data_IF_888823417731
#
_entry.id   IF_888823417731
#
_cell.length_a   1.000
_cell.length_b   1.000
_cell.length_c   1.000
_cell.angle_alpha   90.00
_cell.angle_beta   90.00
_cell.angle_gamma   90.00
#
_symmetry.space_group_name_H-M   'P 1'
#
loop_
_entity.id
_entity.type
_entity.pdbx_description
1 polymer ?
#
# COMPACT_ATOMS: atom_id res chain seq x y z
N UNK A 1 -10.20 6.37 -15.70
CA UNK A 1 -9.64 6.89 -14.37
C UNK A 1 -9.11 5.51 -13.85
N UNK A 2 -7.81 6.09 -13.72
CA UNK A 2 -6.77 4.51 -12.45
C UNK A 2 -7.60 4.68 -10.83
N UNK A 3 -7.77 4.04 -10.53
CA UNK A 3 -8.33 3.74 -9.51
C UNK A 3 -7.22 3.34 -8.32
N UNK A 4 -7.34 4.30 -7.30
CA UNK A 4 -5.92 3.76 -6.12
C UNK A 4 -6.57 3.52 -5.14
N UNK A 5 -5.20 2.45 -4.20
CA UNK A 5 -5.74 2.09 -2.84
C UNK A 5 -4.36 2.28 -2.09
N UNK A 6 -4.77 2.72 -1.26
CA UNK A 6 -3.40 2.79 0.16
C UNK A 6 -3.82 1.74 0.78
N UNK A 7 -2.76 0.65 1.30
CA UNK A 7 -2.42 -0.58 1.95
C UNK A 7 -1.42 0.11 2.66
N UNK A 8 -1.39 -0.36 4.26
CA UNK A 8 -0.87 -0.13 5.27
C UNK A 8 -0.48 -1.22 6.10
N UNK A 9 1.09 -0.65 5.59
CA UNK A 9 1.70 -2.11 5.74
C UNK A 9 2.86 -1.70 6.09
N UNK A 10 3.77 -2.01 7.71
CA UNK A 10 5.02 -1.54 8.16
C UNK A 10 6.06 -1.82 6.49
N UNK A 11 6.88 -1.36 6.52
CA UNK A 11 7.79 -1.05 5.86
C UNK A 11 8.89 -2.41 5.63
N UNK A 12 8.88 -3.23 6.56
CA UNK A 12 10.09 -4.48 6.22
C UNK A 12 9.07 -5.78 5.68
N UNK A 13 7.35 -5.47 5.79
CA UNK A 13 6.95 -6.20 5.52
C UNK A 13 6.58 -6.00 3.63
N UNK A 14 6.36 -4.66 3.07
CA UNK A 14 6.28 -4.26 1.96
C UNK A 14 7.55 -4.79 1.76
N UNK A 15 8.99 -4.58 1.71
CA UNK A 15 10.25 -5.15 0.89
C UNK A 15 10.03 -6.41 1.01
N UNK A 16 9.84 -7.43 1.84
CA UNK A 16 9.33 -8.79 1.28
C UNK A 16 8.64 -8.83 0.52
N UNK A 17 7.38 -7.99 0.19
CA UNK A 17 6.39 -7.83 -0.76
C UNK A 17 7.19 -8.09 -1.88
N UNK A 18 7.99 -6.68 -2.21
CA UNK A 18 8.79 -6.29 -3.29
C UNK A 18 9.48 -7.34 -4.38
N UNK A 19 10.49 -8.24 -2.73
CA UNK A 19 11.42 -9.18 -3.17
C UNK A 19 10.59 -10.42 -4.02
N UNK A 20 9.38 -10.43 -3.36
CA UNK A 20 8.14 -12.13 -3.79
C UNK A 20 8.09 -11.21 -5.22
N UNK A 21 7.69 -10.21 -5.35
CA UNK A 21 6.61 -9.66 -6.94
C UNK A 21 5.15 -9.56 -6.13
N UNK A 22 4.58 -9.68 -4.93
CA UNK A 22 3.08 -9.70 -4.15
C UNK A 22 2.97 -8.77 -3.46
N UNK A 23 1.56 -8.30 -3.73
CA UNK A 23 0.81 -7.99 -2.85
C UNK A 23 0.29 -8.64 -1.79
N UNK A 24 0.69 -8.37 -0.31
CA UNK A 24 -0.28 -8.89 0.49
C UNK A 24 -0.25 -7.72 1.76
N UNK A 25 -1.77 -7.90 2.28
CA UNK A 25 -2.66 -6.72 2.92
C UNK A 25 -3.41 -7.40 3.99
N UNK A 26 -3.36 -6.44 5.19
CA UNK A 26 -4.75 -7.29 5.95
C UNK A 26 -3.83 -8.67 6.62
N UNK A 27 -3.15 -9.07 7.55
CA UNK A 27 -3.10 -9.84 7.74
C UNK A 27 -3.22 -11.28 6.75
N UNK A 28 -3.17 -10.61 5.74
CA UNK A 28 -3.15 -12.03 4.32
C UNK A 28 -4.95 -12.41 4.21
N UNK A 29 -5.50 -11.73 4.43
CA UNK A 29 -6.92 -11.70 4.10
C UNK A 29 -7.26 -11.93 2.81
N UNK A 30 -8.33 -12.57 2.09
CA UNK A 30 -8.74 -12.15 0.72
C UNK A 30 -9.44 -11.13 0.17
N UNK A 31 -10.09 -11.02 1.22
CA UNK A 31 -11.19 -9.71 1.11
C UNK A 31 -10.83 -8.54 0.91
N UNK A 32 -9.73 -7.79 1.16
CA UNK A 32 -9.60 -6.63 0.76
C UNK A 32 -8.77 -6.71 -0.31
N UNK A 33 -7.92 -7.94 -0.93
CA UNK A 33 -7.32 -8.03 -2.30
C UNK A 33 -8.33 -8.15 -3.32
N UNK A 34 -9.58 -8.66 -3.08
CA UNK A 34 -10.85 -8.80 -4.03
C UNK A 34 -11.31 -7.65 -4.55
N UNK A 35 -11.27 -6.65 -3.55
CA UNK A 35 -11.35 -5.07 -3.90
C UNK A 35 -10.96 -4.29 -4.98
N UNK A 36 -9.74 -4.70 -5.43
CA UNK A 36 -8.94 -4.38 -6.18
C UNK A 36 -9.01 -4.76 -7.71
N UNK A 37 -8.89 -4.02 -8.63
CA UNK A 37 -9.07 -4.98 -10.31
C UNK A 37 -7.13 -4.40 -10.67
N UNK A 38 -7.41 -5.52 -11.93
CA UNK A 38 -6.18 -5.14 -12.95
C UNK A 38 -6.34 -3.55 -13.29
N UNK A 39 -4.96 -3.21 -13.51
CA UNK A 39 -4.90 -1.76 -13.66
C UNK A 39 -4.97 -0.61 -13.04
N UNK A 40 -5.33 -1.28 -11.02
CA UNK A 40 -5.40 -0.62 -10.40
C UNK A 40 -3.97 -0.15 -9.39
N UNK A 41 -4.08 0.51 -9.23
CA UNK A 41 -2.91 1.27 -8.46
C UNK A 41 -2.41 0.87 -7.06
N UNK A 42 -1.92 0.27 -6.43
CA UNK A 42 -1.51 0.00 -4.85
C UNK A 42 -0.49 0.81 -4.66
N UNK A 43 -0.69 1.71 -4.05
CA UNK A 43 0.44 2.42 -2.80
C UNK A 43 0.26 1.96 -1.67
N UNK A 44 1.81 1.62 -1.07
CA UNK A 44 1.93 1.34 0.31
C UNK A 44 2.42 2.29 1.39
N UNK A 45 1.81 2.64 2.49
CA UNK A 45 2.06 3.46 3.57
C UNK A 45 2.43 2.76 4.79
N UNK A 46 3.58 2.94 5.05
CA UNK A 46 4.02 2.62 6.49
C UNK A 46 4.31 3.07 7.69
N UNK A 47 2.97 3.28 8.57
CA UNK A 47 3.42 3.58 9.64
C UNK A 47 4.59 3.68 10.58
N UNK A 48 4.73 2.35 10.62
CA UNK A 48 5.95 1.49 11.59
C UNK A 48 7.16 0.76 10.17
N UNK A 49 8.34 0.99 10.69
CA UNK A 49 9.28 0.34 10.03
C UNK A 49 9.31 -1.22 10.45
N UNK A 50 9.13 -1.95 11.14
CA UNK A 50 8.71 -3.32 12.04
C UNK A 50 7.25 -3.26 12.37
N UNK A 51 6.51 -4.65 12.24
CA UNK A 51 4.88 -4.54 12.94
C UNK A 51 5.55 -4.75 14.79
N UNK A 52 4.94 -3.41 15.51
CA UNK A 52 4.84 -3.50 16.97
C UNK A 52 5.46 -2.52 16.84
N UNK A 53 6.20 -1.51 16.22
CA UNK A 53 7.12 -0.63 16.74
C UNK A 53 6.55 0.46 17.28
N UNK A 54 7.60 1.27 18.78
CA UNK A 54 6.53 2.71 18.57
C UNK A 54 6.79 4.05 18.14
N UNK A 55 8.47 3.88 17.39
CA UNK A 55 8.80 4.75 16.61
C UNK A 55 8.12 4.84 15.39
N UNK A 56 7.47 6.21 14.78
CA UNK A 56 7.06 6.25 13.83
C UNK A 56 7.94 6.00 12.22
N UNK A 57 7.37 5.88 11.45
CA UNK A 57 8.20 5.73 9.90
C UNK A 57 7.20 6.34 9.02
N UNK A 58 6.16 6.65 9.02
CA UNK A 58 5.64 7.38 8.25
C UNK A 58 5.95 8.09 7.07
N UNK A 59 5.74 7.13 6.01
CA UNK A 59 6.31 6.95 4.52
C UNK A 59 5.07 6.03 3.74
N UNK A 60 5.23 6.75 2.69
CA UNK A 60 4.62 5.91 1.38
C UNK A 60 5.98 4.85 0.85
N UNK A 61 6.18 3.83 0.52
CA UNK A 61 6.77 2.59 0.28
C UNK A 61 7.18 1.94 -0.45
N UNK A 62 6.17 1.75 -1.15
CA UNK A 62 6.26 1.31 -3.00
C UNK A 62 4.91 1.46 -3.56
N UNK A 63 5.04 1.42 -4.79
CA UNK A 63 3.74 1.61 -5.73
C UNK A 63 3.90 0.62 -6.81
N UNK A 64 2.99 0.14 -6.92
CA UNK A 64 2.27 -0.78 -8.10
C UNK A 64 0.98 -0.87 -8.96
N UNK A 65 1.30 -1.43 -10.17
CA UNK A 65 -0.48 -1.65 -10.16
C UNK A 65 -0.28 -3.64 -10.49
N UNK A 66 -1.99 -3.63 -10.47
CA UNK A 66 -2.31 -5.33 -10.91
C UNK A 66 -2.46 -5.04 -12.56
N UNK A 67 -1.59 -6.72 -12.74
CA UNK A 67 -1.47 -6.88 -13.99
C UNK A 67 -2.82 -8.28 -14.50
N UNK A 68 -3.47 -8.57 -13.51
CA UNK A 68 -4.41 -9.18 -13.56
C UNK A 68 -4.95 -9.76 -12.04
N UNK A 69 -6.53 -10.22 -12.06
CA UNK A 69 -7.32 -10.06 -11.10
C UNK A 69 -7.16 -11.93 -10.48
N UNK A 70 -6.17 -12.26 -10.07
CA UNK A 70 -5.60 -13.70 -9.86
C UNK A 70 -5.27 -13.58 -8.30
N UNK A 71 -6.34 -14.19 -7.23
CA UNK A 71 -5.69 -14.16 -5.98
C UNK A 71 -5.62 -15.73 -5.86
N UNK A 72 -4.32 -15.77 -5.13
CA UNK A 72 -3.67 -17.54 -4.91
C UNK A 72 -3.45 -17.58 -3.31
N UNK A 73 -4.08 -18.45 -2.79
CA UNK A 73 -3.61 -18.50 -1.13
C UNK A 73 -1.99 -19.06 -1.27
N UNK A 74 -0.77 -18.49 -0.59
CA UNK A 74 0.32 -19.33 -0.26
C UNK A 74 0.36 -20.18 0.95
N UNK A 75 0.97 -21.10 0.52
CA UNK A 75 0.99 -22.28 1.78
C UNK A 75 2.82 -21.53 2.33
N UNK A 76 2.66 -21.14 3.82
CA UNK A 76 3.96 -21.02 4.45
C UNK A 76 3.70 -21.82 5.63
N UNK A 77 3.02 -23.19 6.20
CA UNK A 77 2.93 -23.89 6.85
C UNK A 77 1.61 -23.47 7.74
N UNK A 78 2.02 -22.73 9.18
CA UNK A 78 0.97 -22.62 10.01
C UNK A 78 0.03 -21.34 9.61
N UNK A 79 0.45 -20.68 8.99
CA UNK A 79 0.48 -19.10 8.15
C UNK A 79 -0.19 -19.55 6.53
N UNK A 80 -1.17 -19.15 5.98
CA UNK A 80 -1.83 -19.28 5.07
C UNK A 80 -2.37 -17.88 4.37
N UNK A 81 -1.36 -17.33 3.66
CA UNK A 81 -1.73 -15.57 2.97
C UNK A 81 -2.61 -15.69 1.70
N UNK A 82 -3.39 -15.08 1.38
CA UNK A 82 -3.67 -14.54 0.27
C UNK A 82 -2.81 -13.83 -0.33
N UNK A 83 -2.66 -13.45 -1.63
CA UNK A 83 -1.55 -12.66 -2.33
C UNK A 83 -2.23 -12.52 -3.81
N UNK A 84 -1.66 -11.64 -4.01
CA UNK A 84 -2.19 -11.01 -5.75
C UNK A 84 -0.21 -10.80 -6.24
N UNK A 85 -0.48 -10.91 -7.29
CA UNK A 85 0.94 -10.38 -8.11
C UNK A 85 0.66 -8.76 -8.87
N UNK A 86 1.83 -7.89 -8.22
CA UNK A 86 2.07 -6.93 -8.73
C UNK A 86 2.90 -6.47 -8.83
N UNK A 87 2.87 -5.29 -10.31
CA UNK A 87 4.22 -5.03 -11.07
C UNK A 87 4.73 -3.60 -10.19
N UNK A 88 5.36 -4.00 -9.08
CA UNK A 88 5.73 -2.59 -9.27
C UNK A 88 7.12 -1.54 -9.98
N UNK A 89 7.09 0.00 -9.39
CA UNK A 89 7.29 0.83 -10.23
C UNK A 89 8.77 0.75 -9.36
N UNK A 90 9.88 1.06 -10.16
CA UNK A 90 10.99 2.11 -9.83
C UNK A 90 10.48 3.35 -9.02
N UNK A 91 10.65 2.77 -7.33
CA UNK A 91 10.14 4.07 -6.58
C UNK A 91 11.10 4.27 -5.28
N UNK A 92 11.11 5.21 -4.71
CA UNK A 92 12.20 5.95 -3.75
C UNK A 92 10.70 6.19 -2.40
N UNK A 93 11.10 5.85 -0.96
CA UNK A 93 10.32 6.31 0.02
C UNK A 93 10.17 7.49 0.45
N UNK A 94 8.72 7.95 0.48
CA UNK A 94 8.77 9.45 -0.03
C UNK A 94 8.35 9.56 1.34
N UNK A 95 8.46 10.96 2.35
CA UNK A 95 8.07 11.26 3.78
C UNK A 95 6.49 12.03 3.93
N UNK A 96 5.26 11.29 4.16
CA UNK A 96 4.27 11.54 4.36
C UNK A 96 4.22 13.09 4.87
N UNK A 97 4.80 13.59 5.57
CA UNK A 97 4.95 15.00 5.91
C UNK A 97 5.11 15.83 4.56
N UNK A 98 5.95 15.65 3.84
CA UNK A 98 6.47 16.49 2.56
C UNK A 98 4.82 16.44 1.65
N UNK A 99 4.15 15.50 1.90
CA UNK A 99 3.12 15.26 0.45
C UNK A 99 1.83 16.01 1.32
N UNK A 100 1.55 15.77 2.78
CA UNK A 100 0.43 15.86 3.58
C UNK A 100 -0.18 17.20 3.00
N UNK A 101 0.29 18.18 3.05
CA UNK A 101 -0.21 19.37 2.30
C UNK A 101 -1.53 19.47 1.01
N UNK A 102 -0.99 18.57 0.29
CA UNK A 102 -0.94 18.46 -0.90
C UNK A 102 -2.37 17.51 -1.17
N UNK A 103 -2.45 16.84 -0.59
CA UNK A 103 -3.24 15.18 -0.31
C UNK A 103 -4.60 15.79 0.24
N UNK A 104 -5.92 14.76 -0.73
CA UNK A 104 -6.82 15.11 -0.24
C UNK A 104 -7.22 14.34 1.03
N UNK A 105 -6.51 13.15 0.82
CA UNK A 105 -6.67 12.02 1.98
C UNK A 105 -6.77 12.31 3.64
N UNK A 106 -5.65 13.81 3.69
CA UNK A 106 -5.09 14.48 4.69
C UNK A 106 -5.92 15.72 5.02
N UNK A 107 -7.16 16.44 3.94
CA UNK A 107 -7.55 17.41 4.82
C UNK A 107 -8.44 17.04 6.20
N UNK A 108 -9.08 16.35 6.09
CA UNK A 108 -9.95 16.30 7.00
C UNK A 108 -8.96 15.97 8.49
N UNK A 109 -9.41 16.58 9.75
CA UNK A 109 -9.22 16.22 10.97
C UNK A 109 -9.35 14.68 11.34
N UNK A 110 -7.82 14.14 12.08
CA UNK A 110 -8.52 12.97 12.35
C UNK A 110 -8.41 11.62 10.97
N UNK A 111 -7.89 12.57 10.02
CA UNK A 111 -7.59 11.73 8.62
C UNK A 111 -7.05 10.33 9.12
N UNK A 112 -5.84 10.10 9.82
CA UNK A 112 -5.09 9.20 10.28
C UNK A 112 -6.08 7.84 11.05
N UNK A 113 -7.32 7.92 11.44
CA UNK A 113 -8.38 7.34 11.75
C UNK A 113 -8.62 6.12 10.61
N UNK A 114 -8.81 6.44 9.80
CA UNK A 114 -8.50 5.86 8.32
C UNK A 114 -7.86 5.03 8.27
N UNK A 115 -6.16 4.77 8.89
CA UNK A 115 -5.46 3.90 8.71
C UNK A 115 -5.84 2.43 9.88
N UNK A 116 -6.72 2.31 10.08
CA UNK A 116 -7.11 1.15 11.05
C UNK A 116 -7.61 0.20 10.04
N UNK A 117 -8.00 0.73 9.15
CA UNK A 117 -8.77 -0.02 8.12
C UNK A 117 -7.48 -1.04 7.31
N UNK A 118 -6.55 -0.59 6.90
CA UNK A 118 -5.50 -1.26 6.25
C UNK A 118 -5.63 -1.39 4.97
N UNK A 119 -6.24 -1.16 4.32
CA UNK A 119 -7.04 -0.54 3.06
C UNK A 119 -7.76 0.33 2.63
N UNK A 120 -7.49 1.71 2.42
CA UNK A 120 -8.14 2.57 1.93
C UNK A 120 -8.32 2.96 0.33
N UNK A 121 -9.49 3.43 -0.58
CA UNK A 121 -9.48 3.63 -1.32
C UNK A 121 -8.89 5.21 -2.09
N UNK A 122 -8.15 5.64 -2.99
CA UNK A 122 -7.33 7.00 -3.21
C UNK A 122 -8.28 7.46 -4.54
N UNK A 123 -8.49 8.97 -4.28
CA UNK A 123 -8.44 9.22 -5.63
C UNK A 123 -7.61 9.47 -6.37
N UNK A 124 -7.57 10.01 -7.77
CA UNK A 124 -6.47 10.10 -9.09
C UNK A 124 -5.98 11.06 -8.58
N UNK A 125 -6.07 12.31 -8.16
CA UNK A 125 -4.93 13.45 -7.53
C UNK A 125 -4.47 12.96 -6.45
N UNK A 126 -4.36 12.08 -5.79
CA UNK A 126 -3.84 11.46 -4.84
C UNK A 126 -2.59 10.19 -5.07
N UNK A 127 -3.15 9.89 -5.94
CA UNK A 127 -2.34 9.14 -6.43
C UNK A 127 -1.49 9.15 -7.51
N UNK A 128 -1.43 10.90 -8.28
CA UNK A 128 -0.79 11.70 -8.67
C UNK A 128 0.34 11.97 -8.28
N UNK A 129 -0.37 13.11 -6.93
CA UNK A 129 1.16 14.06 -6.27
C UNK A 129 1.89 12.44 -5.83
N UNK A 130 1.24 11.37 -4.85
CA UNK A 130 2.17 10.14 -4.31
C UNK A 130 3.45 9.69 -5.57
N UNK A 131 2.77 9.48 -6.50
CA UNK A 131 3.43 8.75 -7.55
C UNK A 131 4.87 9.75 -8.30
N UNK A 132 4.88 10.99 -8.41
CA UNK A 132 5.16 11.60 -8.41
C UNK A 132 6.54 12.52 -7.46
N UNK A 133 6.40 11.67 -6.49
CA UNK A 133 6.67 12.09 -5.19
C UNK A 133 8.00 10.86 -5.08
N UNK A 134 7.44 9.84 -5.62
CA UNK A 134 7.85 8.39 -5.15
C UNK A 134 8.74 7.94 -6.36
N UNK A 135 8.52 8.42 -7.72
CA UNK A 135 9.37 7.78 -9.01
C UNK A 135 9.57 9.28 -9.70
N UNK A 136 11.00 9.32 -9.83
CA UNK A 136 11.51 10.34 -10.90
C UNK A 136 12.78 9.32 -11.73
#
# INVERSE_FOLDING_TARGET
>A
MTRGWLGVVSAAHVRRGIELGIAQINHGKRAPLTRMHADDTLIYYSPTEHRGDRAPYQRFTAIGSFPDDDIWQADEGSFKPYRRRIDYLSARPAPHAALRPRLHLTQEPNWGYQLRYGLIPLDTHDVQIITEAMCV
#
